data_IF_915986770855
#
_entry.id   IF_915986770855
#
_cell.length_a   1.000
_cell.length_b   1.000
_cell.length_c   1.000
_cell.angle_alpha   90.00
_cell.angle_beta   90.00
_cell.angle_gamma   90.00
#
_symmetry.space_group_name_H-M   'P 1'
#
loop_
_entity.id
_entity.type
_entity.pdbx_description
1 polymer ?
#
# COMPACT_ATOMS: atom_id res chain seq x y z
N UNK A 1 -0.49 17.66 3.47
CA UNK A 1 0.37 17.62 3.08
C UNK A 1 1.35 18.37 3.67
N UNK A 2 2.76 17.33 4.54
CA UNK A 2 4.17 17.90 4.80
C UNK A 2 4.96 17.37 3.70
N UNK A 3 6.13 18.19 3.74
CA UNK A 3 7.33 18.06 3.10
C UNK A 3 8.73 18.14 3.59
N UNK A 4 8.11 18.33 4.97
CA UNK A 4 9.85 18.43 5.88
C UNK A 4 9.38 17.28 6.62
N UNK A 5 10.73 16.29 6.67
CA UNK A 5 11.24 15.44 7.17
C UNK A 5 12.25 15.29 7.78
N UNK A 6 13.08 14.95 9.09
CA UNK A 6 14.13 14.56 9.70
C UNK A 6 14.59 13.47 9.80
N UNK A 7 14.04 12.36 9.67
CA UNK A 7 14.63 10.85 9.20
C UNK A 7 13.67 10.34 8.61
N UNK A 8 14.21 9.23 7.46
CA UNK A 8 13.34 8.67 6.59
C UNK A 8 12.12 7.16 7.35
N UNK A 9 12.80 6.80 8.78
CA UNK A 9 11.19 6.46 9.13
C UNK A 9 10.09 7.11 9.20
N UNK A 10 10.45 8.79 9.12
CA UNK A 10 8.86 9.64 9.34
C UNK A 10 7.94 9.65 8.13
N UNK A 11 8.62 9.60 7.20
CA UNK A 11 7.78 9.34 5.42
C UNK A 11 7.41 8.12 5.33
N UNK A 12 8.05 6.91 6.00
CA UNK A 12 7.42 5.60 5.66
C UNK A 12 6.30 5.70 6.74
N UNK A 13 6.55 6.18 8.35
CA UNK A 13 5.09 5.76 9.09
C UNK A 13 3.99 6.73 8.41
N UNK A 14 4.19 7.84 7.61
CA UNK A 14 3.11 8.76 6.91
C UNK A 14 2.53 7.46 5.84
N UNK A 15 3.61 7.02 5.01
CA UNK A 15 3.06 6.38 3.86
C UNK A 15 2.17 5.28 4.72
N UNK A 16 2.53 4.40 5.48
CA UNK A 16 1.94 3.73 6.29
C UNK A 16 0.36 3.86 6.89
N UNK A 17 0.63 5.06 7.51
CA UNK A 17 -0.73 5.58 7.85
C UNK A 17 -1.76 5.83 6.93
N UNK A 18 -1.38 6.28 5.76
CA UNK A 18 -1.75 6.24 4.56
C UNK A 18 -2.31 5.18 3.76
N UNK A 19 -1.77 4.17 3.66
CA UNK A 19 -2.42 3.04 3.20
C UNK A 19 -3.13 2.24 4.30
N UNK A 20 -3.01 2.63 5.59
CA UNK A 20 -4.29 2.23 6.78
C UNK A 20 -5.67 2.92 5.92
N UNK A 21 -5.46 4.05 6.15
CA UNK A 21 -6.50 5.28 5.75
C UNK A 21 -7.22 4.73 4.38
N UNK A 22 -6.83 4.60 3.44
CA UNK A 22 -6.94 3.92 2.11
C UNK A 22 -7.94 2.42 2.08
N UNK A 23 -7.33 1.53 2.61
CA UNK A 23 -7.20 0.15 3.41
C UNK A 23 -8.93 0.41 4.07
N UNK A 24 -9.00 1.21 4.81
CA UNK A 24 -11.01 1.66 5.30
C UNK A 24 -11.79 2.09 4.76
N UNK A 25 -11.22 3.10 3.35
CA UNK A 25 -12.05 3.60 2.35
C UNK A 25 -11.89 2.67 1.36
N UNK A 26 -11.16 1.13 0.75
CA UNK A 26 -11.75 0.35 -0.03
C UNK A 26 -12.36 -0.44 1.12
N UNK A 27 -12.75 -0.65 2.75
CA UNK A 27 -13.26 -1.75 2.82
C UNK A 27 -14.87 -1.22 3.14
N UNK A 28 -15.03 0.23 3.14
CA UNK A 28 -16.60 1.15 3.42
C UNK A 28 -16.79 0.86 1.92
N UNK A 29 -16.23 1.29 0.66
CA UNK A 29 -16.71 1.06 -0.44
C UNK A 29 -17.29 -0.65 -0.88
N UNK A 30 -16.43 -1.68 -0.49
CA UNK A 30 -17.03 -2.64 -0.73
C UNK A 30 -18.22 -3.12 0.52
N UNK A 31 -18.10 -2.53 1.70
CA UNK A 31 -19.31 -3.11 2.34
C UNK A 31 -20.50 -2.36 1.33
N UNK A 32 -20.73 -0.54 1.23
CA UNK A 32 -21.83 -0.33 0.93
C UNK A 32 -22.58 -0.96 -0.59
N UNK A 33 -21.73 -1.00 -1.25
CA UNK A 33 -21.70 -1.97 -2.51
C UNK A 33 -22.58 -3.19 -1.91
N UNK A 34 -22.09 -4.19 -0.99
CA UNK A 34 -23.10 -4.98 -0.69
C UNK A 34 -24.43 -4.55 0.06
N UNK A 35 -24.12 -3.46 1.02
CA UNK A 35 -25.16 -3.14 1.43
C UNK A 35 -26.87 -2.89 0.81
N UNK A 36 -26.13 -2.11 -0.54
CA UNK A 36 -26.76 -1.61 -1.76
C UNK A 36 -27.40 -3.01 -2.48
N UNK A 37 -26.60 -4.23 -2.38
CA UNK A 37 -27.06 -4.99 -3.18
C UNK A 37 -26.18 -4.96 -4.62
N UNK A 38 -25.38 -4.01 -4.63
CA UNK A 38 -24.46 -3.90 -5.84
C UNK A 38 -23.45 -4.92 -6.04
N UNK A 39 -23.78 -6.40 -6.44
CA UNK A 39 -23.18 -7.10 -6.45
C UNK A 39 -21.93 -6.92 -8.00
N UNK A 40 -21.84 -5.97 -8.73
CA UNK A 40 -21.24 -5.77 -9.58
C UNK A 40 -19.67 -4.84 -8.90
N UNK A 41 -20.61 -4.01 -8.46
CA UNK A 41 -19.29 -3.02 -7.70
C UNK A 41 -18.50 -4.19 -6.07
N UNK A 42 -19.18 -5.03 -5.64
CA UNK A 42 -18.73 -5.37 -4.73
C UNK A 42 -17.35 -6.36 -5.28
N UNK A 43 -17.93 -7.09 -6.45
CA UNK A 43 -17.08 -7.77 -7.04
C UNK A 43 -15.68 -6.90 -7.78
N UNK A 44 -15.73 -6.12 -8.24
CA UNK A 44 -15.02 -5.01 -8.35
C UNK A 44 -13.90 -4.25 -7.53
N UNK A 45 -14.57 -4.52 -6.26
CA UNK A 45 -13.97 -3.71 -4.71
C UNK A 45 -12.64 -4.92 -4.61
N UNK A 46 -13.03 -6.56 -5.00
CA UNK A 46 -12.25 -7.48 -4.23
C UNK A 46 -11.04 -7.07 -4.70
N UNK A 47 -10.30 -6.86 -5.69
CA UNK A 47 -9.08 -6.77 -6.68
C UNK A 47 -8.72 -5.55 -5.60
N UNK A 48 -9.04 -4.54 -5.26
CA UNK A 48 -8.46 -3.38 -4.28
C UNK A 48 -8.27 -4.04 -2.82
N UNK A 49 -9.33 -4.73 -2.06
CA UNK A 49 -8.64 -5.31 -1.04
C UNK A 49 -8.07 -6.23 -0.52
N UNK A 50 -7.55 -6.74 -1.97
CA UNK A 50 -6.73 -7.96 -1.78
C UNK A 50 -5.08 -6.73 -2.00
N UNK A 51 -5.26 -5.89 -2.52
CA UNK A 51 -3.91 -4.85 -3.18
C UNK A 51 -3.57 -4.03 -2.05
N UNK A 52 -4.75 -3.73 -0.96
CA UNK A 52 -4.62 -3.30 0.36
C UNK A 52 -3.89 -3.96 1.14
N UNK A 53 -3.76 -5.70 1.44
CA UNK A 53 -3.29 -6.28 2.47
C UNK A 53 -1.62 -6.31 1.58
N UNK A 54 -1.34 -6.86 0.60
CA UNK A 54 -0.11 -6.07 0.19
C UNK A 54 0.96 -4.88 0.41
N UNK A 55 0.36 -3.69 -0.05
CA UNK A 55 0.75 -2.48 0.22
C UNK A 55 1.30 -2.43 1.54
N UNK A 56 -0.47 -2.30 2.56
CA UNK A 56 0.03 -2.54 3.79
C UNK A 56 1.11 -3.38 4.67
N UNK A 57 1.39 -4.09 4.30
CA UNK A 57 2.45 -5.33 4.62
C UNK A 57 3.72 -4.82 4.24
N UNK A 58 3.53 -4.22 3.25
CA UNK A 58 4.89 -3.85 2.40
C UNK A 58 5.41 -2.60 3.18
N UNK A 59 4.64 -1.90 3.39
CA UNK A 59 4.74 -0.32 4.33
C UNK A 59 5.16 -0.41 5.78
N UNK A 60 4.38 -1.62 6.21
CA UNK A 60 4.97 -2.04 7.72
C UNK A 60 6.61 -2.89 7.56
N UNK A 61 6.47 -3.50 6.81
CA UNK A 61 7.78 -4.10 6.58
C UNK A 61 9.03 -2.99 6.82
N UNK A 62 8.85 -1.93 5.67
CA UNK A 62 9.82 -1.10 5.49
C UNK A 62 9.88 0.38 6.69
N UNK A 63 9.12 0.33 7.17
CA UNK A 63 9.35 1.28 8.69
C UNK A 63 9.60 0.12 9.41
N UNK A 64 9.29 -1.18 9.44
CA UNK A 64 10.33 -2.17 10.48
C UNK A 64 11.42 -2.09 10.50
N UNK A 65 12.00 -2.14 9.07
CA UNK A 65 13.42 -2.11 8.69
C UNK A 65 14.15 -0.86 9.45
N UNK A 66 13.39 0.03 9.16
CA UNK A 66 13.60 1.60 8.96
C UNK A 66 14.28 1.98 10.37
N UNK A 67 13.54 1.21 11.27
CA UNK A 67 13.16 1.42 12.93
C UNK A 67 14.73 0.59 13.48
N UNK A 68 15.05 -0.70 12.49
CA UNK A 68 15.83 -1.19 13.29
C UNK A 68 16.94 -0.81 12.41
N UNK A 69 17.45 -0.19 11.74
CA UNK A 69 18.50 0.12 10.98
C UNK A 69 19.16 1.58 11.43
N UNK A 70 17.98 2.59 12.40
CA UNK A 70 18.37 3.60 13.06
C UNK A 70 19.39 4.59 12.15
N UNK A 71 19.75 4.93 13.07
CA UNK A 71 21.16 6.13 11.71
C UNK A 71 21.93 5.47 10.71
N UNK A 72 22.06 4.07 10.66
CA UNK A 72 22.51 3.22 9.12
C UNK A 72 21.87 2.92 8.11
N UNK A 73 21.06 4.43 7.56
CA UNK A 73 20.22 4.41 6.17
C UNK A 73 21.03 3.59 5.20
N UNK A 74 22.44 2.91 5.15
CA UNK A 74 23.14 1.68 4.01
C UNK A 74 22.16 0.52 4.55
N UNK A 75 22.13 0.21 5.10
CA UNK A 75 20.78 -0.83 5.59
C UNK A 75 19.66 -1.11 5.17
N UNK A 76 18.97 -0.19 5.10
CA UNK A 76 17.76 0.35 4.49
C UNK A 76 17.70 -0.06 3.09
N UNK A 77 18.40 0.92 2.50
CA UNK A 77 18.61 0.86 0.79
C UNK A 77 19.10 -0.16 0.74
N UNK A 78 20.26 -1.67 1.40
CA UNK A 78 20.42 -2.40 0.94
C UNK A 78 19.14 -3.38 1.12
N UNK A 79 18.53 -3.83 1.57
CA UNK A 79 17.17 -3.85 1.90
C UNK A 79 16.21 -3.94 0.91
N UNK A 80 15.69 -2.58 0.56
CA UNK A 80 15.13 -2.09 -0.47
C UNK A 80 15.75 -2.75 -1.75
N UNK A 81 17.28 -2.99 -1.97
CA UNK A 81 17.44 -3.16 -3.05
C UNK A 81 17.71 -4.74 -3.74
N UNK A 82 17.67 -5.17 -2.43
CA UNK A 82 17.62 -6.53 -2.12
C UNK A 82 15.96 -7.79 -1.98
N UNK A 83 15.45 -7.36 -1.34
CA UNK A 83 13.68 -7.64 -1.22
C UNK A 83 12.61 -6.41 -1.59
N UNK A 84 12.83 -5.84 -2.27
CA UNK A 84 11.92 -5.10 -3.04
C UNK A 84 12.12 -5.03 -4.51
N UNK A 85 11.47 -6.21 -4.80
CA UNK A 85 11.64 -6.35 -6.35
C UNK A 85 10.11 -5.58 -6.93
N UNK A 86 10.56 -5.37 -8.54
CA UNK A 86 9.07 -5.21 -8.94
C UNK A 86 7.87 -6.33 -9.26
N UNK A 87 6.76 -5.66 -9.00
CA UNK A 87 5.87 -6.40 -8.41
C UNK A 87 4.93 -6.47 -9.46
N UNK A 88 4.97 -8.67 -10.25
CA UNK A 88 4.26 -8.61 -11.50
C UNK A 88 2.85 -8.47 -11.71
N UNK A 89 2.19 -8.13 -12.49
CA UNK A 89 1.20 -7.63 -13.03
C UNK A 89 0.38 -8.60 -12.57
N UNK A 90 -0.69 -8.33 -11.49
CA UNK A 90 -1.97 -9.18 -11.46
C UNK A 90 -2.88 -9.44 -12.26
N UNK A 91 -2.78 -10.32 -13.13
CA UNK A 91 -4.14 -10.93 -14.19
C UNK A 91 -4.93 -10.63 -13.79
N UNK A 92 -5.21 -10.43 -12.12
CA UNK A 92 -6.76 -9.64 -12.10
C UNK A 92 -7.34 -8.46 -11.83
N UNK A 93 -5.95 -7.55 -12.06
CA UNK A 93 -6.26 -6.14 -12.00
C UNK A 93 -7.21 -5.44 -12.89
N UNK A 94 -8.16 -4.71 -12.77
CA UNK A 94 -8.93 -4.23 -13.29
C UNK A 94 -8.79 -3.20 -14.67
N UNK A 95 -8.91 -2.60 -15.34
CA UNK A 95 -7.95 -2.31 -16.63
C UNK A 95 -7.88 -0.34 -15.79
N UNK A 96 -6.97 0.01 -16.07
CA UNK A 96 -6.48 1.37 -15.37
C UNK A 96 -7.14 2.00 -16.85
N UNK A 97 -8.15 3.41 -17.00
CA UNK A 97 -8.27 4.27 -18.10
C UNK A 97 -7.11 5.08 -18.32
N UNK A 98 -6.52 4.72 -19.46
CA UNK A 98 -5.41 5.63 -19.88
C UNK A 98 -4.05 4.09 -20.26
N UNK A 99 -4.10 2.60 -19.64
CA UNK A 99 -3.14 1.82 -19.17
C UNK A 99 -2.20 1.93 -17.84
N UNK A 100 -1.78 1.03 -17.66
CA UNK A 100 -0.73 0.95 -16.38
C UNK A 100 0.62 1.65 -17.39
N UNK A 101 1.07 2.17 -16.09
CA UNK A 101 2.49 3.01 -16.11
C UNK A 101 3.53 2.68 -16.19
#
# INVERSE_FOLDING_TARGET
MTNGFTAPREPLALALAQEQTVTEQVTQLARTARDEGDYIGEQFMQWFLKEQVEEVALMDTLLTVAERAGDNYFDLEEFVAREISVVESDPTAPPAAGGAL
#
